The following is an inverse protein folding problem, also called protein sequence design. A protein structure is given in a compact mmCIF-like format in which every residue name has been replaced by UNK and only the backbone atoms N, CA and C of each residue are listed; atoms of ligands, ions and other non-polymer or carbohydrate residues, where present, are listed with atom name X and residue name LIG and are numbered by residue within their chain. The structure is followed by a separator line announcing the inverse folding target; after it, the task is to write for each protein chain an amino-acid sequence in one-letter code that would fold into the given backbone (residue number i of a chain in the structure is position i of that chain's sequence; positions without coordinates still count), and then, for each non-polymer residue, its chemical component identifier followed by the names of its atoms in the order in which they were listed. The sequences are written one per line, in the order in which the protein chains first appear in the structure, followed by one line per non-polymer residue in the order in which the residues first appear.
data_IF_864012416120
#
_entry.id   IF_864012416120
#
_cell.length_a   1.000
_cell.length_b   1.000
_cell.length_c   1.000
_cell.angle_alpha   90.00
_cell.angle_beta   90.00
_cell.angle_gamma   90.00
#
_symmetry.space_group_name_H-M   'P 1'
#
loop_
_entity.id
_entity.type
_entity.pdbx_description
1 polymer ?
#
# COMPACT_ATOMS: atom_id res chain seq x y z
N UNK A 1 9.61 23.01 13.90
CA UNK A 1 9.40 21.51 14.60
C UNK A 1 9.64 20.67 13.30
N UNK A 2 10.34 19.87 13.02
CA UNK A 2 10.52 19.57 12.62
C UNK A 2 11.17 18.33 12.63
N UNK A 3 10.56 16.98 11.82
CA UNK A 3 10.43 15.34 12.72
C UNK A 3 12.16 14.78 12.37
N UNK A 4 12.80 15.20 13.64
CA UNK A 4 14.03 14.29 12.91
C UNK A 4 14.04 12.86 13.30
N UNK A 5 14.48 11.99 12.20
CA UNK A 5 14.77 10.84 11.91
C UNK A 5 15.82 10.64 12.89
N UNK A 6 16.26 10.21 14.13
CA UNK A 6 17.13 9.23 14.53
C UNK A 6 17.61 8.30 13.86
N UNK A 7 18.09 8.26 12.78
CA UNK A 7 18.96 7.36 12.43
C UNK A 7 19.95 6.44 13.38
N UNK A 8 19.83 5.30 14.13
CA UNK A 8 20.65 5.22 15.11
C UNK A 8 22.61 4.98 14.33
N UNK A 9 23.02 5.79 15.43
CA UNK A 9 24.60 6.64 15.06
C UNK A 9 25.37 4.40 14.72
N UNK A 10 25.07 4.02 13.28
CA UNK A 10 25.86 3.16 13.45
C UNK A 10 25.18 2.55 11.98
N UNK A 11 24.17 2.57 10.98
CA UNK A 11 23.70 2.36 9.90
C UNK A 11 23.82 3.46 9.02
N UNK A 12 25.03 4.18 8.38
CA UNK A 12 24.99 4.43 7.28
C UNK A 12 24.33 3.35 5.91
N UNK A 13 23.32 3.94 5.25
CA UNK A 13 22.74 3.30 4.11
C UNK A 13 23.44 3.63 3.47
N UNK A 14 25.08 2.85 3.24
CA UNK A 14 25.84 1.91 2.37
C UNK A 14 24.21 1.93 1.58
N UNK A 15 24.21 1.61 -0.07
CA UNK A 15 23.81 0.67 -0.61
C UNK A 15 24.54 -0.68 -0.77
N UNK A 16 24.38 -1.87 0.01
CA UNK A 16 24.70 -2.46 0.96
C UNK A 16 23.96 -3.40 -0.21
N UNK A 17 24.41 -4.74 0.05
CA UNK A 17 23.91 -5.75 -0.67
C UNK A 17 23.15 -6.20 0.27
N UNK A 18 22.85 -5.73 1.62
CA UNK A 18 21.76 -6.07 2.05
C UNK A 18 20.55 -5.42 1.76
N UNK A 19 20.35 -3.67 1.46
CA UNK A 19 19.39 -2.99 1.14
C UNK A 19 18.86 -3.78 -0.22
N UNK A 20 19.23 -4.18 -1.12
CA UNK A 20 18.64 -4.80 -2.31
C UNK A 20 17.83 -6.04 -1.87
N UNK A 21 18.51 -7.15 -1.41
CA UNK A 21 18.02 -8.34 -0.86
C UNK A 21 17.07 -8.34 -0.26
N UNK A 22 17.02 -7.28 0.76
CA UNK A 22 15.64 -6.66 1.78
C UNK A 22 14.43 -6.05 0.53
N UNK A 23 14.95 -5.17 -0.07
CA UNK A 23 13.93 -4.18 -0.96
C UNK A 23 13.54 -5.82 -2.10
N UNK A 24 14.13 -6.63 -2.41
CA UNK A 24 13.44 -7.50 -3.54
C UNK A 24 12.66 -8.55 -2.81
N UNK A 25 13.43 -8.98 -1.70
CA UNK A 25 12.51 -9.90 -0.99
C UNK A 25 10.78 -8.95 -0.56
N UNK A 26 11.09 -7.92 -0.10
CA UNK A 26 9.69 -7.37 -0.03
C UNK A 26 9.15 -7.09 -1.25
N UNK A 27 9.23 -7.04 -2.16
CA UNK A 27 8.61 -6.44 -3.54
C UNK A 27 8.46 -8.18 -3.98
N UNK A 28 9.10 -9.29 -3.51
CA UNK A 28 8.91 -10.10 -4.09
C UNK A 28 7.49 -10.99 -3.25
N UNK A 29 7.65 -10.66 -1.67
CA UNK A 29 6.48 -10.81 -1.14
C UNK A 29 5.43 -10.01 -1.36
N UNK A 30 5.58 -8.50 -1.73
CA UNK A 30 4.15 -7.84 -2.12
C UNK A 30 3.55 -8.73 -3.41
N UNK A 31 4.51 -8.65 -4.36
CA UNK A 31 3.54 -8.82 -5.62
C UNK A 31 3.19 -10.66 -5.82
N UNK A 32 3.52 -11.21 -4.95
CA UNK A 32 3.18 -12.67 -4.69
C UNK A 32 1.64 -12.63 -3.77
N UNK A 33 1.85 -11.34 -2.89
CA UNK A 33 0.48 -11.12 -1.99
C UNK A 33 -0.29 -10.58 -3.24
N UNK A 34 0.01 -9.61 -3.88
CA UNK A 34 -0.62 -8.93 -5.13
C UNK A 34 -1.60 -7.54 -4.44
N UNK A 35 -2.96 -7.44 -4.72
CA UNK A 35 -4.18 -6.24 -3.85
C UNK A 35 -3.96 -6.94 -2.24
N UNK A 36 -3.77 -8.48 -2.34
CA UNK A 36 -4.11 -8.68 -0.90
C UNK A 36 -3.06 -7.88 0.19
N UNK A 37 -3.42 -6.69 0.42
CA UNK A 37 -2.26 -5.98 1.29
C UNK A 37 -1.66 -6.73 2.33
N UNK A 38 -0.54 -6.19 2.75
CA UNK A 38 0.27 -7.33 3.57
C UNK A 38 0.17 -5.72 4.84
N UNK A 39 0.36 -6.59 6.34
CA UNK A 39 0.37 -5.79 7.30
C UNK A 39 1.87 -5.55 7.59
N UNK A 40 2.34 -4.49 8.24
CA UNK A 40 3.77 -3.99 8.71
C UNK A 40 4.26 -5.38 9.45
N UNK A 41 3.29 -5.76 10.23
CA UNK A 41 3.44 -7.19 11.00
C UNK A 41 4.10 -8.32 10.20
N UNK A 42 3.34 -8.46 8.87
CA UNK A 42 3.52 -9.88 8.51
C UNK A 42 4.69 -9.30 7.59
N UNK A 43 5.21 -8.29 7.25
CA UNK A 43 6.68 -8.07 6.40
C UNK A 43 7.30 -8.38 7.11
N UNK A 44 7.83 -9.58 7.88
CA UNK A 44 8.60 -10.16 8.91
C UNK A 44 9.52 -11.25 8.16
N UNK A 45 11.04 -10.27 7.60
CA UNK A 45 12.23 -10.65 7.47
C UNK A 45 12.76 -11.37 8.52
N UNK A 46 12.66 -12.61 9.13
CA UNK A 46 13.35 -13.71 9.45
C UNK A 46 15.34 -13.28 10.11
N UNK A 47 15.49 -12.87 8.80
CA UNK A 47 17.27 -12.89 8.35
C UNK A 47 17.24 -11.37 9.04
N UNK A 48 16.42 -10.63 9.17
CA UNK A 48 16.84 -9.65 9.00
C UNK A 48 16.35 -8.43 10.85
N UNK A 49 16.76 -7.25 11.76
CA UNK A 49 15.85 -7.31 12.93
C UNK A 49 15.45 -6.31 12.20
N UNK A 50 13.85 -6.32 13.35
CA UNK A 50 12.94 -5.68 12.93
C UNK A 50 12.81 -3.89 12.44
N UNK A 51 13.79 -3.52 13.51
CA UNK A 51 14.23 -1.80 13.14
C UNK A 51 14.56 -1.67 11.62
N UNK A 52 15.47 -2.65 11.02
CA UNK A 52 16.13 -2.10 9.90
C UNK A 52 14.70 -2.34 8.72
N UNK A 53 14.05 -3.24 8.80
CA UNK A 53 13.42 -3.83 8.04
C UNK A 53 12.12 -2.78 7.92
N UNK A 54 11.98 -1.40 9.13
CA UNK A 54 10.79 -0.88 9.15
C UNK A 54 11.59 0.50 8.52
N UNK A 55 13.30 0.82 9.15
CA UNK A 55 13.88 1.93 8.39
C UNK A 55 13.92 1.86 6.78
N UNK A 56 14.02 0.74 6.54
CA UNK A 56 14.01 0.37 4.87
C UNK A 56 12.92 0.31 4.29
N UNK A 57 11.53 -0.03 4.80
CA UNK A 57 10.31 -0.15 4.39
C UNK A 57 9.83 1.39 4.29
N UNK A 58 10.31 2.22 5.20
CA UNK A 58 9.77 3.85 5.42
C UNK A 58 10.68 4.78 4.21
N UNK A 59 12.08 4.19 3.91
CA UNK A 59 12.68 4.47 2.70
C UNK A 59 11.58 4.52 1.78
N UNK A 60 11.98 3.19 1.40
CA UNK A 60 10.69 2.66 0.06
C UNK A 60 9.53 3.31 -0.12
N UNK A 61 9.00 3.64 1.11
CA UNK A 61 7.73 4.72 0.96
C UNK A 61 8.13 6.12 1.13
N UNK A 62 9.02 6.47 1.37
CA UNK A 62 9.63 7.91 0.82
C UNK A 62 9.89 7.72 -0.66
N UNK A 63 10.75 6.66 -1.24
CA UNK A 63 10.95 6.61 -3.06
C UNK A 63 9.67 6.21 -3.63
N UNK A 64 8.61 6.43 -2.81
CA UNK A 64 7.40 5.45 -3.82
C UNK A 64 7.24 4.53 -4.61
N UNK A 65 7.91 3.90 -3.75
CA UNK A 65 7.55 2.34 -4.45
C UNK A 65 6.94 1.83 -3.98
N UNK A 66 6.69 1.42 -2.38
CA UNK A 66 5.60 1.39 -1.50
C UNK A 66 4.72 2.31 -1.38
N UNK A 67 3.33 1.74 -0.79
CA UNK A 67 2.24 2.89 -0.30
C UNK A 67 1.45 2.52 0.84
N UNK A 68 1.50 3.24 1.48
CA UNK A 68 0.63 2.68 2.75
C UNK A 68 -0.75 3.10 2.44
N UNK A 69 -1.68 2.07 2.69
CA UNK A 69 -3.38 1.69 2.28
C UNK A 69 -3.68 1.33 3.30
N UNK A 70 -5.23 2.13 3.98
CA UNK A 70 -5.35 1.78 4.85
C UNK A 70 -5.57 3.17 5.88
N UNK A 71 -6.56 3.38 6.67
CA UNK A 71 -5.97 4.20 8.26
C UNK A 71 -6.65 3.74 9.12
N UNK A 72 -7.30 2.83 9.45
CA UNK A 72 -7.46 1.35 10.34
C UNK A 72 -6.45 0.92 10.93
N UNK A 73 -6.16 -0.19 9.57
CA UNK A 73 -5.21 -0.82 9.27
C UNK A 73 -3.66 -0.50 8.35
N UNK A 74 -2.96 -0.28 9.06
CA UNK A 74 -1.54 -0.28 8.36
C UNK A 74 -0.96 -1.24 7.28
N UNK A 75 -1.83 -1.68 6.31
CA UNK A 75 -1.51 -2.45 5.37
C UNK A 75 -0.23 -1.29 4.61
N UNK A 76 0.27 -2.17 3.76
CA UNK A 76 1.10 -1.69 2.37
C UNK A 76 1.42 -2.76 1.05
N UNK A 77 2.24 -2.15 0.20
CA UNK A 77 1.46 -2.34 -1.41
C UNK A 77 2.49 -1.85 -1.92
N UNK A 78 2.91 -2.27 -2.80
CA UNK A 78 3.58 -1.81 -3.77
C UNK A 78 2.70 -0.69 -4.71
N UNK A 79 3.44 0.71 -5.04
CA UNK A 79 2.96 1.95 -5.60
C UNK A 79 2.48 1.26 -7.33
N UNK A 80 3.16 0.61 -7.39
CA UNK A 80 2.96 0.30 -9.27
C UNK A 80 1.23 -0.70 -9.01
N UNK A 81 1.06 -1.71 -7.90
CA UNK A 81 -0.13 -2.24 -8.04
C UNK A 81 -1.23 -1.44 -7.27
N UNK A 82 -0.81 -0.36 -6.36
CA UNK A 82 -1.75 1.18 -6.37
C UNK A 82 -2.40 2.18 -7.96
N UNK A 83 -1.40 2.10 -8.59
CA UNK A 83 -1.70 1.99 -9.68
C UNK A 83 -2.18 1.77 -10.55
N UNK A 84 -1.91 0.30 -10.75
CA UNK A 84 -2.99 -0.45 -11.57
C UNK A 84 -4.69 -0.38 -10.88
N UNK A 85 -4.62 -0.42 -9.60
CA UNK A 85 -5.96 -0.21 -9.08
C UNK A 85 -6.48 0.74 -9.13
N UNK A 86 -6.11 1.99 -9.20
CA UNK A 86 -6.29 3.02 -9.59
C UNK A 86 -6.73 3.01 -11.07
N UNK A 87 -6.35 2.74 -12.22
CA UNK A 87 -6.48 2.72 -13.44
C UNK A 87 -7.66 2.21 -13.44
N UNK A 88 -7.53 0.73 -13.17
CA UNK A 88 -8.95 -0.12 -13.21
C UNK A 88 -10.26 0.07 -12.39
N UNK A 89 -10.00 0.68 -11.27
CA UNK A 89 -11.23 1.88 -10.82
C UNK A 89 -11.54 2.67 -12.01
N UNK A 90 -10.71 3.85 -11.92
CA UNK A 90 -10.93 4.96 -12.89
C UNK A 90 -12.05 3.84 -14.33
N UNK A 91 -11.08 2.75 -15.12
CA UNK A 91 -11.79 2.52 -15.98
C UNK A 91 -13.32 2.12 -15.60
N UNK A 92 -13.13 1.52 -14.70
CA UNK A 92 -14.91 0.92 -14.31
C UNK A 92 -15.77 2.16 -13.99
N UNK A 93 -14.55 3.12 -13.81
CA UNK A 93 -16.05 4.55 -13.43
C UNK A 93 -16.00 4.92 -15.04
N UNK A 94 -15.56 4.29 -16.17
CA UNK A 94 -16.01 4.67 -16.97
C UNK A 94 -17.09 4.01 -17.97
N UNK A 95 -17.46 2.84 -17.48
CA UNK A 95 -18.79 2.52 -17.50
C UNK A 95 -19.68 2.62 -16.13
N UNK A 96 -19.29 2.48 -15.41
CA UNK A 96 -20.03 2.83 -14.10
C UNK A 96 -20.27 3.31 -12.93
N UNK A 97 -21.15 4.74 -12.64
CA UNK A 97 -21.05 5.71 -12.10
C UNK A 97 -21.02 5.76 -10.16
N UNK A 98 -21.18 4.17 -9.94
CA UNK A 98 -20.69 3.85 -8.68
C UNK A 98 -19.90 2.06 -8.38
N UNK A 99 -18.61 2.79 -7.28
CA UNK A 99 -18.44 0.72 -7.06
C UNK A 99 -18.74 0.70 -6.05
N UNK A 100 -18.51 -0.53 -5.08
CA UNK A 100 -18.94 -0.68 -3.87
C UNK A 100 -17.33 -1.23 -3.26
N UNK A 101 -17.49 -1.54 -2.28
CA UNK A 101 -16.73 -2.64 -1.48
C UNK A 101 -16.51 -4.40 -2.17
N UNK A 102 -17.58 -4.83 -2.37
CA UNK A 102 -17.90 -6.01 -2.88
C UNK A 102 -17.26 -5.97 -3.98
N UNK A 103 -17.55 -4.90 -5.26
CA UNK A 103 -16.92 -4.86 -6.53
C UNK A 103 -15.03 -4.99 -6.65
N UNK A 104 -14.78 -3.88 -5.90
CA UNK A 104 -13.58 -4.14 -5.03
C UNK A 104 -12.89 -5.01 -5.00
N UNK A 105 -13.40 -5.83 -4.07
CA UNK A 105 -13.12 -7.16 -3.36
C UNK A 105 -13.10 -8.17 -4.75
N UNK A 106 -14.26 -7.98 -5.40
CA UNK A 106 -14.34 -8.92 -6.49
C UNK A 106 -13.36 -8.98 -7.61
N UNK A 107 -13.16 -7.64 -8.32
CA UNK A 107 -12.03 -7.14 -9.00
C UNK A 107 -10.40 -7.57 -9.20
N UNK A 108 -10.50 -7.14 -7.74
CA UNK A 108 -8.86 -7.57 -6.87
C UNK A 108 -8.54 -8.77 -6.64
N UNK A 109 -9.50 -9.73 -6.32
CA UNK A 109 -9.75 -10.84 -5.78
C UNK A 109 -9.18 -10.97 -4.40
N UNK A 110 -9.62 -9.86 -3.62
CA UNK A 110 -8.75 -9.48 -2.59
C UNK A 110 -9.84 -10.39 -0.76
N UNK A 111 -9.38 -9.92 -0.17
CA UNK A 111 -10.12 -9.72 1.15
C UNK A 111 -10.67 -8.15 1.21
N UNK A 112 -12.18 -8.33 2.39
CA UNK A 112 -12.61 -7.43 2.67
C UNK A 112 -12.14 -6.03 3.58
N UNK A 113 -11.21 -6.38 4.40
CA UNK A 113 -9.80 -5.18 4.69
C UNK A 113 -9.03 -5.04 3.56
N UNK A 114 -8.56 -5.22 3.56
CA UNK A 114 -7.53 -5.04 1.68
C UNK A 114 -8.63 -4.36 0.84
N UNK A 115 -9.50 -4.65 0.43
CA UNK A 115 -10.89 -3.78 -0.53
C UNK A 115 -11.14 -2.60 0.57
N UNK A 116 -11.31 -2.61 1.44
CA UNK A 116 -11.72 -1.33 2.45
C UNK A 116 -10.44 -0.29 2.34
N UNK A 117 -9.61 -0.95 2.31
CA UNK A 117 -7.78 0.18 2.81
C UNK A 117 -7.71 0.48 1.34
N UNK A 118 -7.95 -0.28 0.33
CA UNK A 118 -7.59 0.43 -1.27
C UNK A 118 -8.56 1.47 -1.41
N UNK A 119 -9.89 0.86 -1.37
CA UNK A 119 -11.21 2.30 -1.33
C UNK A 119 -10.60 3.70 -0.40
N UNK A 120 -10.07 3.59 0.93
CA UNK A 120 -9.92 4.07 1.64
C UNK A 120 -8.42 5.55 1.03
N UNK A 121 -7.40 4.34 0.65
CA UNK A 121 -6.40 5.52 0.17
C UNK A 121 -6.91 6.51 -1.42
N UNK A 122 -7.49 5.42 -2.09
CA UNK A 122 -8.46 6.05 -3.24
C UNK A 122 -9.40 7.08 -2.87
N UNK A 123 -9.99 7.10 -2.08
CA UNK A 123 -10.30 8.36 -1.51
C UNK A 123 -10.02 9.80 -1.08
N UNK A 124 -8.19 9.15 -0.32
CA UNK A 124 -7.26 9.95 0.41
C UNK A 124 -6.64 10.63 -1.07
N UNK A 125 -6.37 10.05 -2.18
CA UNK A 125 -5.85 10.76 -3.09
C UNK A 125 -6.95 11.12 -4.13
N UNK A 126 -8.04 11.52 -3.76
CA UNK A 126 -9.12 11.80 -4.70
C UNK A 126 -9.73 11.16 -5.68
N UNK A 127 -9.40 10.12 -5.83
CA UNK A 127 -10.08 9.39 -7.19
C UNK A 127 -11.43 8.99 -7.13
N UNK A 128 -11.93 8.81 -5.95
CA UNK A 128 -13.47 8.40 -5.46
C UNK A 128 -14.21 9.51 -4.35
N UNK A 129 -14.97 9.10 -4.41
CA UNK A 129 -15.64 10.01 -2.87
C UNK A 129 -16.56 8.78 -2.36
N UNK A 130 -16.62 9.10 -0.66
CA UNK A 130 -18.09 8.30 -0.06
C UNK A 130 -19.51 9.20 -0.90
N UNK A 131 -20.71 7.70 -1.18
CA UNK A 131 -21.41 8.35 -1.84
C UNK A 131 -22.78 8.02 -0.55
N UNK A 132 -22.90 8.63 0.21
CA UNK A 132 -24.29 8.36 1.53
C UNK A 132 -24.17 7.13 2.12
N UNK A 133 -23.67 6.14 1.77
CA UNK A 133 -23.56 4.74 2.30
C UNK A 133 -22.01 4.24 2.29
N UNK A 134 -22.09 3.73 3.74
CA UNK A 134 -20.24 3.46 4.02
C UNK A 134 -19.44 2.37 2.83
N UNK A 135 -20.44 1.78 1.94
CA UNK A 135 -20.23 0.30 1.10
C UNK A 135 -19.75 1.42 -0.23
N UNK A 136 -20.27 2.65 -0.47
CA UNK A 136 -20.62 2.79 -1.84
C UNK A 136 -19.96 4.43 -2.41
N UNK A 137 -19.26 3.88 -3.04
CA UNK A 137 -18.34 5.41 -3.54
C UNK A 137 -18.36 5.74 -4.99
N UNK A 138 -18.51 6.95 -5.43
CA UNK A 138 -18.63 7.79 -6.69
C UNK A 138 -16.59 8.45 -7.45
N UNK A 139 -17.06 8.02 -8.81
CA UNK A 139 -15.79 8.82 -8.51
C UNK A 139 -15.84 10.27 -8.59
N UNK A 140 -14.70 10.55 -8.19
CA UNK A 140 -14.49 12.02 -7.73
C UNK A 140 -14.38 13.23 -8.92
N UNK A 141 -15.42 14.02 -9.54
CA UNK A 141 -15.48 14.41 -10.68
C UNK A 141 -16.52 15.41 -10.20
#
# INVERSE_FOLDING_TARGET
MEEGYLFLAGFAPAHDETYEKVRELLESQMEKAGFELLRFSELNLEKYPENTVLDLLQLLIEEKEVVKAGLEIEMVTLASLMMEAREKVEAYFAENDLITIAQIRDMFATNRKSAKSILEYLDTIKVTKKLGAETERVAYR
#
